data_IF_489031892151
#
_entry.id   IF_489031892151
#
_cell.length_a   1.000
_cell.length_b   1.000
_cell.length_c   1.000
_cell.angle_alpha   90.00
_cell.angle_beta   90.00
_cell.angle_gamma   90.00
#
_symmetry.space_group_name_H-M   'P 1'
#
loop_
_entity.id
_entity.type
_entity.pdbx_description
1 polymer ?
#
# COMPACT_ATOMS: atom_id res chain seq x y z
N UNK A 1 20.92 -2.50 9.85
CA UNK A 1 20.78 -3.84 8.83
C UNK A 1 20.42 -5.16 10.23
N UNK A 2 21.11 -5.28 10.68
CA UNK A 2 21.31 -6.68 11.61
C UNK A 2 19.83 -6.79 12.38
N UNK A 3 19.31 -5.33 12.63
CA UNK A 3 17.82 -5.48 12.89
C UNK A 3 16.83 -5.85 11.80
N UNK A 4 16.80 -5.64 11.07
CA UNK A 4 15.97 -6.19 9.64
C UNK A 4 16.65 -7.65 9.28
N UNK A 5 17.86 -8.26 9.60
CA UNK A 5 18.11 -9.99 9.76
C UNK A 5 17.31 -10.50 11.06
N UNK A 6 17.20 -9.72 11.79
CA UNK A 6 16.14 -10.27 12.77
C UNK A 6 15.32 -10.17 12.91
N UNK A 7 14.45 -9.38 12.35
CA UNK A 7 13.44 -9.12 11.90
C UNK A 7 12.65 -9.99 10.73
N UNK A 8 13.67 -10.46 10.42
CA UNK A 8 13.26 -11.59 8.99
C UNK A 8 13.54 -13.19 8.99
N UNK A 9 14.18 -13.41 10.24
CA UNK A 9 14.48 -14.85 10.94
C UNK A 9 13.23 -14.86 11.95
N UNK A 10 13.17 -16.43 12.10
CA UNK A 10 12.24 -17.28 11.20
C UNK A 10 11.22 -17.32 11.38
N UNK A 11 10.49 -16.03 11.07
CA UNK A 11 8.95 -16.15 10.72
C UNK A 11 8.95 -15.86 9.67
N UNK A 12 9.32 -15.21 9.16
CA UNK A 12 9.03 -14.65 7.69
C UNK A 12 9.72 -15.62 6.57
N UNK A 13 10.42 -16.54 6.89
CA UNK A 13 11.09 -16.81 5.91
C UNK A 13 10.43 -18.44 4.92
N UNK A 14 9.54 -18.71 5.89
CA UNK A 14 8.26 -19.81 5.32
C UNK A 14 6.93 -18.93 4.56
N UNK A 15 7.66 -17.67 4.57
CA UNK A 15 6.00 -17.17 3.89
C UNK A 15 6.82 -16.61 3.08
N UNK A 16 6.66 -16.86 1.63
CA UNK A 16 6.61 -16.21 0.21
C UNK A 16 6.11 -14.48 0.00
N UNK A 17 4.78 -14.67 1.01
CA UNK A 17 4.28 -13.25 0.75
C UNK A 17 4.35 -12.03 1.29
N UNK A 18 5.01 -12.55 2.76
CA UNK A 18 5.64 -11.82 3.40
C UNK A 18 6.92 -11.12 3.15
N UNK A 19 7.99 -12.71 3.22
CA UNK A 19 9.16 -11.96 2.34
C UNK A 19 9.16 -11.46 1.21
N UNK A 20 8.31 -11.50 0.38
CA UNK A 20 8.23 -10.32 -1.14
C UNK A 20 7.39 -8.94 -0.72
N UNK A 21 6.45 -8.88 0.07
CA UNK A 21 6.35 -7.70 1.44
C UNK A 21 7.05 -6.57 1.61
N UNK A 22 8.46 -7.89 2.43
CA UNK A 22 9.53 -6.90 3.08
C UNK A 22 10.14 -5.75 1.97
N UNK A 23 10.51 -6.78 1.14
CA UNK A 23 11.55 -6.39 -0.03
C UNK A 23 10.60 -5.17 -0.84
N UNK A 24 9.53 -5.24 -0.80
CA UNK A 24 8.38 -4.22 -1.76
C UNK A 24 8.73 -3.10 -0.82
N UNK A 25 8.06 -3.04 0.25
CA UNK A 25 8.33 -2.13 1.49
C UNK A 25 9.78 -1.23 1.18
N UNK A 26 10.29 -2.01 1.39
CA UNK A 26 12.03 -1.54 1.74
C UNK A 26 12.87 -0.78 0.96
N UNK A 27 12.50 -1.19 -0.83
CA UNK A 27 12.35 -0.82 -1.82
C UNK A 27 11.85 0.90 -2.21
N UNK A 28 10.49 0.79 -1.63
CA UNK A 28 9.37 1.87 -1.59
C UNK A 28 9.91 2.62 -1.03
N UNK A 29 10.64 2.64 0.35
CA UNK A 29 10.84 3.43 1.22
C UNK A 29 12.69 4.16 0.63
N UNK A 30 13.27 3.40 0.13
CA UNK A 30 14.58 3.90 -0.51
C UNK A 30 14.66 4.69 -1.45
N UNK A 31 13.28 4.68 -2.61
CA UNK A 31 12.97 4.62 -3.77
C UNK A 31 12.86 6.21 -3.30
N UNK A 32 11.71 6.50 -2.50
CA UNK A 32 10.91 7.62 -2.17
C UNK A 32 12.19 8.70 -1.11
N UNK A 33 12.88 7.85 0.03
CA UNK A 33 13.47 9.15 0.42
C UNK A 33 15.01 8.57 0.47
N UNK A 34 15.11 8.93 -1.10
CA UNK A 34 16.71 8.73 -1.66
C UNK A 34 17.50 9.93 -1.39
N UNK A 35 17.28 11.15 -0.82
CA UNK A 35 17.65 12.46 -0.13
C UNK A 35 18.16 12.29 1.30
N UNK A 36 18.35 11.63 1.40
CA UNK A 36 19.32 11.13 2.81
C UNK A 36 18.60 12.07 3.95
N UNK A 37 17.46 12.10 4.56
CA UNK A 37 17.60 13.31 5.72
C UNK A 37 17.21 12.02 6.63
N UNK A 38 18.13 11.85 7.99
CA UNK A 38 17.44 11.57 8.76
C UNK A 38 16.45 11.29 8.94
N UNK A 39 15.33 10.82 8.77
CA UNK A 39 14.02 11.50 9.31
C UNK A 39 13.13 10.23 10.33
N UNK A 40 12.69 10.42 11.68
CA UNK A 40 12.68 9.84 12.48
C UNK A 40 10.93 9.12 12.61
N UNK A 41 10.58 9.84 11.82
CA UNK A 41 9.13 9.68 11.21
C UNK A 41 9.15 8.40 10.45
N UNK A 42 10.08 8.34 9.18
CA UNK A 42 10.36 7.06 8.66
C UNK A 42 10.67 5.89 9.12
N UNK A 43 11.52 6.36 10.21
CA UNK A 43 12.03 5.02 10.70
C UNK A 43 11.10 4.36 11.48
N UNK A 44 9.90 4.98 12.45
CA UNK A 44 9.04 4.51 13.30
C UNK A 44 7.78 4.05 12.03
N UNK A 45 8.02 4.74 11.02
CA UNK A 45 6.85 3.60 9.97
C UNK A 45 7.76 2.40 9.63
N UNK A 46 8.92 2.52 9.45
CA UNK A 46 9.78 0.94 9.50
C UNK A 46 8.90 0.32 10.69
N UNK A 47 9.21 0.40 11.93
CA UNK A 47 9.32 -0.38 12.95
C UNK A 47 7.36 -0.22 12.80
N UNK A 48 6.53 0.43 12.57
CA UNK A 48 5.38 -0.14 12.36
C UNK A 48 5.38 -1.24 11.14
N UNK A 49 5.81 -1.53 10.11
CA UNK A 49 5.49 -2.06 9.35
C UNK A 49 6.09 -3.46 9.75
N UNK A 50 6.84 -3.60 10.22
CA UNK A 50 7.55 -5.17 11.02
C UNK A 50 6.84 -5.61 12.25
N UNK A 51 5.55 -4.71 12.72
CA UNK A 51 4.85 -4.84 13.97
C UNK A 51 3.32 -5.65 12.79
N UNK A 52 3.10 -5.02 11.99
CA UNK A 52 1.84 -5.14 10.90
C UNK A 52 1.89 -6.49 10.76
N UNK A 53 3.16 -6.76 10.22
CA UNK A 53 3.34 -8.16 9.60
C UNK A 53 3.16 -9.37 10.41
N UNK A 54 2.67 -9.47 11.45
CA UNK A 54 2.68 -10.07 12.65
C UNK A 54 1.39 -10.41 12.78
N UNK A 55 0.26 -9.59 12.06
CA UNK A 55 -1.44 -9.82 12.20
C UNK A 55 -2.01 -10.26 11.03
N UNK A 56 -2.99 -11.09 11.53
CA UNK A 56 -3.75 -11.65 10.36
C UNK A 56 -4.15 -11.06 9.48
N UNK A 57 -4.50 -9.47 9.43
CA UNK A 57 -5.31 -8.88 8.60
C UNK A 57 -3.49 -7.97 8.14
N UNK A 58 -2.59 -8.26 7.70
CA UNK A 58 -1.49 -8.05 7.44
C UNK A 58 -1.22 -6.98 5.97
N UNK A 59 -2.15 -7.63 5.15
CA UNK A 59 -2.20 -7.01 3.79
C UNK A 59 -3.27 -6.19 3.80
N UNK A 60 -4.07 -6.04 4.46
CA UNK A 60 -5.04 -4.89 4.66
C UNK A 60 -3.97 -3.74 5.55
N UNK A 61 -3.64 -3.89 5.98
CA UNK A 61 -2.84 -2.95 7.02
C UNK A 61 -1.96 -3.18 6.24
N UNK A 62 -0.96 -3.32 5.47
CA UNK A 62 0.18 -3.30 4.70
C UNK A 62 -0.77 -1.84 3.06
N UNK A 63 -1.90 -1.95 3.26
CA UNK A 63 -2.26 -0.91 2.12
C UNK A 63 -2.70 0.32 2.65
N UNK A 64 -2.64 0.26 4.29
CA UNK A 64 -2.66 1.21 4.54
C UNK A 64 -1.43 1.46 5.27
N UNK A 65 -0.31 1.48 5.47
CA UNK A 65 1.16 1.76 5.52
C UNK A 65 1.57 1.83 4.75
N UNK A 66 1.24 1.80 3.10
CA UNK A 66 1.86 2.60 2.23
C UNK A 66 1.48 3.58 2.18
N UNK A 67 -0.22 3.85 1.96
CA UNK A 67 -0.85 5.66 2.57
C UNK A 67 -0.28 6.12 3.22
N UNK A 68 0.09 5.75 4.35
CA UNK A 68 0.90 6.96 5.70
C UNK A 68 2.27 6.77 4.88
N UNK A 69 2.74 6.10 4.39
CA UNK A 69 4.14 6.80 3.58
C UNK A 69 4.18 7.67 2.95
N UNK A 70 3.50 8.00 1.64
CA UNK A 70 2.82 8.60 1.28
C UNK A 70 2.45 9.75 1.63
N UNK A 71 1.18 9.86 2.67
CA UNK A 71 1.00 10.84 3.25
C UNK A 71 2.40 11.30 3.98
N UNK A 72 3.17 10.73 4.16
CA UNK A 72 4.61 11.84 5.11
C UNK A 72 5.55 12.71 4.22
N UNK A 73 5.41 11.53 3.13
CA UNK A 73 6.32 12.62 1.95
C UNK A 73 5.39 13.76 1.36
N UNK A 74 3.79 14.06 1.65
CA UNK A 74 3.15 15.26 1.46
C UNK A 74 2.06 15.13 0.38
N UNK A 75 1.96 13.53 0.63
CA UNK A 75 1.06 13.27 -0.30
C UNK A 75 -0.30 12.52 0.01
N UNK A 76 -0.93 13.08 0.70
CA UNK A 76 -1.84 12.73 0.58
C UNK A 76 -3.29 12.44 0.22
N UNK A 77 -3.41 11.03 -0.03
CA UNK A 77 -4.67 10.55 -1.02
C UNK A 77 -5.54 10.57 -0.57
N UNK A 78 -6.64 11.47 -0.31
CA UNK A 78 -8.41 11.75 0.40
C UNK A 78 -8.64 10.78 -0.86
N UNK A 79 -9.25 9.80 -0.73
CA UNK A 79 -10.15 8.60 -1.49
C UNK A 79 -11.76 9.38 -1.55
N UNK A 80 -11.83 10.00 -0.03
CA UNK A 80 -13.41 10.44 -0.10
C UNK A 80 -13.60 11.71 -1.21
N UNK A 81 -12.88 12.08 -1.47
CA UNK A 81 -12.63 13.57 -2.09
C UNK A 81 -12.50 13.14 -3.93
N UNK A 82 -12.62 11.88 -4.20
CA UNK A 82 -12.17 11.69 -5.37
C UNK A 82 -13.03 10.32 -5.95
N UNK A 83 -14.50 10.18 -4.95
CA UNK A 83 -15.57 9.24 -5.18
C UNK A 83 -16.62 9.76 -5.18
N UNK A 84 -17.49 8.88 -6.07
CA UNK A 84 -18.94 9.37 -6.00
C UNK A 84 -19.76 8.02 -5.25
N UNK A 85 -20.79 7.96 -4.17
CA UNK A 85 -21.13 7.35 -3.72
C UNK A 85 -22.71 6.70 -4.36
N UNK A 86 -22.34 5.42 -5.08
CA UNK A 86 -23.66 4.98 -5.81
C UNK A 86 -24.44 3.33 -5.23
N UNK A 87 -25.54 3.34 -5.25
CA UNK A 87 -26.20 2.09 -4.63
C UNK A 87 -26.46 1.37 -6.23
N UNK A 88 -25.63 -0.01 -6.21
CA UNK A 88 -25.81 -0.55 -7.31
C UNK A 88 -26.04 -1.96 -6.25
N UNK A 89 -27.08 -2.79 -7.06
CA UNK A 89 -27.80 -3.71 -5.98
C UNK A 89 -27.82 -4.46 -5.14
N UNK A 90 -28.51 -2.98 -4.13
CA UNK A 90 -28.82 -2.49 -2.74
C UNK A 90 -27.45 -2.43 -2.10
N UNK A 91 -26.16 -2.59 -2.44
CA UNK A 91 -25.13 -2.18 -1.84
C UNK A 91 -24.79 -0.36 -2.08
N UNK A 92 -23.89 0.08 -1.50
CA UNK A 92 -23.07 1.30 -1.81
C UNK A 92 -21.66 0.51 -2.14
N UNK A 93 -21.50 1.01 -3.25
CA UNK A 93 -20.29 1.37 -3.78
C UNK A 93 -19.86 2.31 -4.29
N UNK A 94 -18.60 2.77 -4.09
CA UNK A 94 -17.50 4.17 -4.26
C UNK A 94 -17.17 3.87 -5.95
N UNK A 95 -17.07 5.13 -6.31
CA UNK A 95 -17.06 5.28 -8.31
C UNK A 95 -16.21 5.84 -8.40
N UNK A 96 -15.29 5.79 -8.52
CA UNK A 96 -14.61 7.29 -9.35
C UNK A 96 -15.46 8.64 -9.99
N UNK A 97 -14.99 9.39 -9.52
CA UNK A 97 -15.66 10.69 -10.18
C UNK A 97 -14.82 11.25 -11.91
N UNK A 98 -13.70 10.69 -12.22
CA UNK A 98 -13.04 10.26 -13.49
C UNK A 98 -14.13 10.19 -14.55
N UNK A 99 -14.61 11.05 -15.39
CA UNK A 99 -15.52 10.68 -16.51
C UNK A 99 -14.96 9.93 -17.48
N UNK A 100 -13.71 9.65 -17.72
CA UNK A 100 -13.20 8.72 -18.64
C UNK A 100 -12.69 7.06 -18.43
N UNK A 101 -12.33 6.94 -16.78
CA UNK A 101 -11.82 5.66 -16.22
C UNK A 101 -13.14 5.65 -15.02
N UNK A 102 -14.32 5.15 -14.76
CA UNK A 102 -14.77 4.89 -13.65
C UNK A 102 -14.18 3.53 -12.90
N UNK A 103 -13.72 3.87 -12.38
CA UNK A 103 -12.90 2.44 -11.31
C UNK A 103 -13.88 2.36 -9.98
N UNK A 104 -14.14 1.11 -9.80
CA UNK A 104 -15.07 0.79 -8.42
C UNK A 104 -13.45 0.78 -7.73
N UNK A 105 -14.11 2.16 -6.18
CA UNK A 105 -13.28 1.64 -5.63
C UNK A 105 -13.05 1.12 -4.22
N UNK A 106 -12.13 0.30 -3.75
CA UNK A 106 -12.69 -0.85 -2.57
C UNK A 106 -13.12 -0.13 -1.21
N UNK A 107 -14.27 -0.32 -0.44
CA UNK A 107 -14.99 0.88 0.13
C UNK A 107 -14.19 0.67 1.72
N UNK A 108 -13.31 -0.01 1.72
CA UNK A 108 -12.50 -0.09 2.93
C UNK A 108 -11.43 1.01 3.06
N UNK A 109 -11.12 1.17 1.54
CA UNK A 109 -10.03 2.43 1.65
C UNK A 109 -10.82 3.88 2.30
N UNK A 110 -12.32 3.92 1.89
CA UNK A 110 -12.93 4.60 2.48
C UNK A 110 -13.66 4.61 3.94
N UNK A 111 -13.83 3.66 4.27
CA UNK A 111 -14.66 3.13 5.95
C UNK A 111 -13.70 2.33 6.39
N UNK A 112 -12.42 2.71 7.03
CA UNK A 112 -11.41 1.81 7.87
C UNK A 112 -12.24 1.13 8.43
N UNK A 113 -13.25 1.26 8.90
CA UNK A 113 -14.30 0.11 9.90
C UNK A 113 -14.77 -1.24 9.14
N UNK A 114 -14.82 -1.01 7.76
CA UNK A 114 -15.28 -2.38 7.04
C UNK A 114 -14.23 -3.62 7.13
N UNK A 115 -14.61 -4.58 7.59
CA UNK A 115 -14.13 -5.77 7.54
C UNK A 115 -14.03 -6.20 6.37
N UNK A 116 -12.57 -5.94 5.40
CA UNK A 116 -12.84 -6.82 4.12
C UNK A 116 -11.71 -8.30 4.41
N UNK A 117 -11.60 -9.17 3.65
CA UNK A 117 -10.99 -9.97 4.15
C UNK A 117 -10.95 -10.85 2.87
N UNK A 118 -11.78 -10.39 1.48
CA UNK A 118 -11.76 -10.45 0.05
C UNK A 118 -9.96 -10.18 -0.38
N UNK A 119 -9.17 -11.05 -0.68
CA UNK A 119 -8.01 -11.22 -1.09
C UNK A 119 -7.86 -10.45 -2.64
N UNK A 120 -9.23 -10.61 -3.80
CA UNK A 120 -9.42 -9.74 -4.26
C UNK A 120 -9.54 -8.18 -4.40
N UNK A 121 -10.33 -7.80 -3.47
CA UNK A 121 -10.61 -6.75 -2.96
C UNK A 121 -9.08 -5.59 -2.59
N UNK A 122 -8.24 -6.60 -1.83
CA UNK A 122 -7.01 -6.28 -1.42
C UNK A 122 -5.76 -5.93 -2.43
N UNK A 123 -6.04 -6.84 -2.99
CA UNK A 123 -4.95 -6.91 -4.79
C UNK A 123 -5.81 -5.56 -5.57
N UNK A 124 -6.61 -5.15 -5.43
CA UNK A 124 -7.54 -4.68 -6.64
C UNK A 124 -7.00 -2.87 -5.41
N UNK A 125 -7.28 -2.84 -4.27
CA UNK A 125 -6.33 -1.58 -3.68
C UNK A 125 -4.80 -1.22 -3.90
N UNK A 126 -4.21 -2.13 -4.13
CA UNK A 126 -2.69 -2.35 -3.76
C UNK A 126 -2.41 -1.70 -5.34
N UNK A 127 -3.06 -2.54 -6.27
CA UNK A 127 -3.29 -2.04 -7.69
C UNK A 127 -3.88 0.02 -8.12
N UNK A 128 -4.48 -0.22 -7.09
CA UNK A 128 -5.28 1.51 -7.12
C UNK A 128 -4.43 2.45 -6.13
N UNK A 129 -3.32 2.33 -5.58
CA UNK A 129 -2.39 2.86 -4.57
C UNK A 129 -0.95 3.02 -5.94
N UNK A 130 -0.94 2.24 -6.30
CA UNK A 130 0.03 1.76 -7.32
C UNK A 130 -0.63 2.32 -8.32
N UNK A 131 -0.91 2.82 -9.18
CA UNK A 131 -1.28 3.24 -10.22
C UNK A 131 -1.05 5.08 -9.54
N UNK A 132 -1.56 5.24 -8.41
CA UNK A 132 -1.81 7.14 -8.09
C UNK A 132 0.09 7.29 -8.01
N UNK A 133 0.42 6.25 -7.53
CA UNK A 133 2.26 6.33 -7.37
C UNK A 133 2.74 6.45 -8.78
N UNK A 134 2.50 5.72 -9.36
CA UNK A 134 2.86 5.85 -10.75
C UNK A 134 2.83 7.41 -11.44
N UNK A 135 1.25 7.57 -11.33
CA UNK A 135 1.25 8.57 -11.74
C UNK A 135 1.20 10.28 -11.46
N UNK A 136 1.15 9.93 -9.98
CA UNK A 136 1.48 11.41 -9.28
C UNK A 136 2.70 11.79 -8.44
N UNK A 137 3.57 10.46 -8.93
CA UNK A 137 5.11 10.55 -8.03
C UNK A 137 5.57 10.37 -8.77
N UNK A 138 6.16 9.08 -8.99
CA UNK A 138 7.05 8.14 -10.19
C UNK A 138 7.00 9.00 -11.05
N UNK A 139 6.11 9.43 -12.23
CA UNK A 139 7.07 10.13 -13.50
C UNK A 139 6.69 11.17 -13.51
N UNK A 140 6.29 12.03 -12.55
CA UNK A 140 6.47 13.40 -12.69
C UNK A 140 8.41 13.41 -12.40
N UNK A 141 8.80 12.66 -11.50
CA UNK A 141 10.20 12.53 -10.66
C UNK A 141 11.07 11.75 -11.98
N UNK A 142 10.66 10.96 -12.67
CA UNK A 142 11.18 10.21 -13.60
C UNK A 142 11.72 9.05 -12.81
N UNK A 143 10.87 8.67 -12.06
CA UNK A 143 11.15 7.11 -11.17
C UNK A 143 10.31 6.38 -11.67
N UNK A 144 11.14 4.99 -12.06
CA UNK A 144 9.90 4.08 -12.19
C UNK A 144 9.90 3.09 -10.75
N UNK A 145 8.85 2.38 -10.92
CA UNK A 145 7.93 1.84 -9.51
C UNK A 145 9.14 0.48 -9.35
N UNK A 146 8.98 -0.14 -8.17
CA UNK A 146 10.18 -1.09 -8.05
C UNK A 146 9.38 -2.53 -8.63
N UNK A 147 10.45 -3.21 -9.12
CA UNK A 147 9.75 -4.34 -9.60
C UNK A 147 9.18 -5.30 -8.63
N UNK A 148 10.04 -5.16 -7.32
CA UNK A 148 9.48 -5.65 -6.43
C UNK A 148 8.08 -5.77 -5.19
N UNK A 149 8.20 -4.94 -5.73
CA UNK A 149 5.93 -4.37 -5.63
C UNK A 149 5.19 -4.96 -6.67
N UNK A 150 5.69 -5.10 -7.62
CA UNK A 150 4.82 -5.68 -8.52
C UNK A 150 4.97 -7.97 -8.22
N UNK A 151 5.67 -7.48 -8.13
CA UNK A 151 6.47 -9.65 -7.50
C UNK A 151 5.65 -9.45 -6.23
N UNK A 152 5.51 -8.86 -5.21
CA UNK A 152 4.60 -8.70 -4.30
C UNK A 152 3.05 -9.31 -4.73
N UNK A 153 2.87 -8.66 -5.28
CA UNK A 153 1.41 -8.18 -5.87
C UNK A 153 0.95 -9.60 -6.77
N UNK A 154 1.53 -10.21 -7.15
CA UNK A 154 1.72 -11.51 -8.10
C UNK A 154 1.62 -12.89 -6.95
N UNK A 155 2.36 -12.44 -5.72
CA UNK A 155 2.44 -13.53 -4.77
C UNK A 155 0.98 -13.82 -4.42
N UNK A 156 0.46 -12.73 -4.49
CA UNK A 156 -1.27 -13.08 -3.75
C UNK A 156 -2.19 -13.42 -4.75
N UNK A 157 -1.98 -13.57 -5.96
CA UNK A 157 -3.00 -13.93 -6.85
C UNK A 157 -3.04 -15.45 -6.84
#
# INVERSE_FOLDING_TARGET
KVEIQEALSPFFFDNRQKLTCVTSAMNLVKLLTAESQKNLLIYHLIEKFFVLLKNDNWIKNYVFWELELLKLLGYDLKFEDLVEKKMIDNQIQYVSKSTINKKIIPSFLIDKNRNTHDLKTLIDALKLVGDYLEKSILKPNNLTSPISRLQFINTLK
#
